data_IF_568306908694
#
_entry.id   IF_568306908694
#
_cell.length_a   1.000
_cell.length_b   1.000
_cell.length_c   1.000
_cell.angle_alpha   90.00
_cell.angle_beta   90.00
_cell.angle_gamma   90.00
#
_symmetry.space_group_name_H-M   'P 1'
#
loop_
_entity.id
_entity.type
_entity.pdbx_description
1 polymer ?
#
# COMPACT_ATOMS: atom_id res chain seq x y z
N UNK A 1 0.19 3.26 20.52
CA UNK A 1 -0.56 2.74 19.55
C UNK A 1 -1.25 4.19 18.77
N UNK A 2 -0.64 4.21 17.63
CA UNK A 2 -1.30 5.30 16.58
C UNK A 2 -1.81 4.57 15.35
N UNK A 3 -2.80 6.08 15.03
CA UNK A 3 -3.86 4.95 13.69
C UNK A 3 -3.44 6.23 12.80
N UNK A 4 -3.55 5.85 11.63
CA UNK A 4 -3.34 7.43 10.63
C UNK A 4 -3.91 6.94 9.08
N UNK A 5 -4.86 7.67 8.71
CA UNK A 5 -5.44 6.91 7.32
C UNK A 5 -4.46 8.55 6.36
N UNK A 6 -4.88 7.92 4.85
CA UNK A 6 -4.57 8.70 4.03
C UNK A 6 -5.20 8.15 2.66
N UNK A 7 -5.37 8.62 1.77
CA UNK A 7 -5.41 8.67 0.48
C UNK A 7 -4.27 8.88 -0.56
N UNK A 8 -3.97 7.60 -1.43
CA UNK A 8 -3.04 7.68 -2.15
C UNK A 8 -3.15 7.98 -3.32
N UNK A 9 -2.51 8.77 -4.21
CA UNK A 9 -2.78 8.73 -5.46
C UNK A 9 -2.03 7.48 -6.16
N UNK A 10 -2.07 6.27 -6.96
CA UNK A 10 -1.27 5.52 -7.30
C UNK A 10 -1.21 5.70 -8.91
N UNK A 11 0.08 5.63 -9.13
CA UNK A 11 -0.11 5.92 -11.00
C UNK A 11 0.53 4.79 -11.74
N UNK A 12 1.51 4.99 -12.45
CA UNK A 12 2.39 4.14 -13.42
C UNK A 12 3.45 3.75 -12.84
N UNK A 13 3.82 5.05 -12.19
CA UNK A 13 5.05 4.74 -11.37
C UNK A 13 5.16 4.59 -9.81
N UNK A 14 5.93 3.40 -9.44
CA UNK A 14 5.20 2.68 -8.26
C UNK A 14 5.83 4.10 -6.82
N UNK A 15 5.23 3.65 -5.67
CA UNK A 15 5.50 4.82 -4.82
C UNK A 15 5.55 4.13 -3.51
N UNK A 16 5.72 4.35 -2.76
CA UNK A 16 5.56 4.08 -0.48
C UNK A 16 4.57 4.77 -0.63
N UNK A 17 3.41 3.31 -0.24
CA UNK A 17 2.25 3.95 0.38
C UNK A 17 2.15 3.83 2.11
N UNK A 18 3.18 2.48 2.65
CA UNK A 18 3.25 2.26 4.41
C UNK A 18 5.01 2.82 4.27
N UNK A 19 5.53 3.45 4.97
CA UNK A 19 7.15 4.02 5.06
C UNK A 19 7.75 3.50 5.71
N UNK A 20 8.98 2.45 6.04
CA UNK A 20 9.89 2.13 6.46
C UNK A 20 9.35 2.77 7.99
N UNK A 21 9.22 1.47 9.12
CA UNK A 21 8.93 2.48 10.88
C UNK A 21 9.97 0.99 11.61
N UNK A 22 10.28 1.71 12.83
CA UNK A 22 11.02 0.85 13.85
C UNK A 22 9.67 0.33 14.61
N UNK A 23 8.66 0.01 14.42
CA UNK A 23 7.63 -0.79 14.81
C UNK A 23 6.95 -1.54 13.70
N UNK A 24 5.91 -2.58 14.22
CA UNK A 24 5.28 -3.23 13.47
C UNK A 24 4.09 -2.47 13.03
N UNK A 25 3.18 -2.23 11.82
CA UNK A 25 1.91 -1.89 11.47
C UNK A 25 1.35 -2.98 10.87
N UNK A 26 0.25 -2.32 11.23
CA UNK A 26 -0.95 -3.17 10.42
C UNK A 26 -1.42 -2.20 9.48
N UNK A 27 -1.61 -2.92 8.32
CA UNK A 27 -2.09 -1.63 7.12
C UNK A 27 -3.20 -2.37 6.50
N UNK A 28 -4.24 -1.16 6.15
CA UNK A 28 -5.37 -1.65 5.73
C UNK A 28 -5.28 -1.21 4.15
N UNK A 29 -6.08 -1.24 3.37
CA UNK A 29 -6.25 -0.88 1.98
C UNK A 29 -7.41 -1.07 1.44
N UNK A 30 -8.06 -0.38 0.68
CA UNK A 30 -8.84 -0.13 -0.39
C UNK A 30 -8.60 0.26 -1.47
N UNK A 31 -8.64 -0.06 -2.83
CA UNK A 31 -8.46 0.25 -4.12
C UNK A 31 -9.44 0.53 -4.68
N UNK A 32 -9.06 1.72 -5.44
CA UNK A 32 -10.18 2.23 -6.20
C UNK A 32 -10.03 1.62 -7.96
N UNK A 33 -9.27 1.03 -7.71
CA UNK A 33 -8.44 0.62 -9.34
C UNK A 33 -8.01 -0.59 -9.28
N UNK A 34 -6.94 -1.29 -10.35
CA UNK A 34 -5.98 -2.07 -10.35
C UNK A 34 -4.89 -1.22 -10.28
N UNK A 35 -4.33 -1.99 -9.32
CA UNK A 35 -3.04 -1.53 -7.98
C UNK A 35 -2.44 -3.11 -7.20
N UNK A 36 -1.36 -2.80 -7.78
CA UNK A 36 0.08 -4.05 -7.39
C UNK A 36 0.83 -3.41 -6.64
N UNK A 37 0.67 -4.63 -5.33
CA UNK A 37 1.07 -4.11 -4.18
C UNK A 37 2.84 -4.73 -3.64
N UNK A 38 3.59 -4.57 -3.12
CA UNK A 38 4.89 -5.11 -3.45
C UNK A 38 5.72 -4.11 -2.10
N UNK A 39 7.20 -4.47 -2.14
CA UNK A 39 8.23 -4.29 -2.42
C UNK A 39 9.07 -3.32 -2.99
N UNK A 40 9.67 -2.46 -2.48
CA UNK A 40 10.52 -1.39 -3.08
C UNK A 40 10.90 -2.26 -4.88
N UNK A 41 10.64 -1.47 -5.55
CA UNK A 41 10.66 -1.91 -6.92
C UNK A 41 9.40 -3.41 -7.56
N UNK A 42 8.56 -2.92 -7.26
CA UNK A 42 7.32 -3.58 -7.60
C UNK A 42 7.05 -3.24 -8.76
N UNK A 43 6.18 -4.38 -9.77
CA UNK A 43 6.01 -4.16 -10.78
C UNK A 43 4.82 -4.88 -10.90
N UNK A 44 3.97 -3.88 -12.32
CA UNK A 44 2.87 -5.00 -12.35
C UNK A 44 2.71 -6.19 -12.68
N UNK A 45 4.00 -6.76 -12.77
CA UNK A 45 4.30 -8.20 -12.82
C UNK A 45 4.52 -9.09 -11.74
N UNK A 46 5.17 -8.52 -10.92
CA UNK A 46 5.51 -8.79 -9.65
C UNK A 46 4.31 -8.68 -8.25
N UNK A 47 3.60 -7.67 -8.09
CA UNK A 47 2.75 -6.99 -7.41
C UNK A 47 1.52 -7.79 -7.06
N UNK A 48 1.51 -7.80 -5.93
CA UNK A 48 -0.05 -8.27 -5.76
C UNK A 48 -1.34 -7.69 -6.14
N UNK A 49 -2.34 -8.24 -6.54
CA UNK A 49 -3.20 -7.07 -7.50
C UNK A 49 -4.14 -7.08 -6.23
N UNK A 50 -4.80 -5.40 -6.24
CA UNK A 50 -5.95 -5.32 -5.78
C UNK A 50 -6.50 -5.03 -7.08
N UNK A 51 -7.88 -5.33 -7.28
CA UNK A 51 -8.81 -4.97 -8.32
C UNK A 51 -9.89 -3.59 -7.41
N UNK A 52 -10.60 -2.88 -8.45
CA UNK A 52 -11.51 -2.00 -8.04
C UNK A 52 -12.36 -2.62 -7.18
N UNK A 53 -12.27 -1.77 -6.24
CA UNK A 53 -13.16 -2.25 -4.66
C UNK A 53 -12.90 -3.24 -3.38
N UNK A 54 -11.24 -4.30 -4.14
CA UNK A 54 -10.90 -4.86 -3.19
C UNK A 54 -10.21 -4.03 -1.77
N UNK A 55 -10.33 -4.83 -1.07
CA UNK A 55 -9.32 -4.60 0.82
C UNK A 55 -8.53 -5.56 0.60
N UNK A 56 -7.50 -5.48 1.30
CA UNK A 56 -6.62 -5.80 2.28
C UNK A 56 -5.97 -5.54 3.60
N UNK A 57 -6.18 -6.81 4.22
CA UNK A 57 -5.27 -5.94 5.36
C UNK A 57 -3.72 -6.83 5.59
N UNK A 58 -2.71 -6.40 5.73
CA UNK A 58 -1.68 -6.90 5.98
C UNK A 58 -0.63 -6.35 7.04
N UNK A 59 -0.06 -7.04 7.70
CA UNK A 59 1.11 -6.38 8.62
C UNK A 59 2.31 -6.33 8.26
N UNK A 60 3.06 -5.50 8.80
CA UNK A 60 4.28 -4.77 8.03
C UNK A 60 5.27 -4.95 8.87
N UNK A 61 6.24 -5.90 9.36
CA UNK A 61 7.17 -6.03 10.27
C UNK A 61 7.87 -4.63 10.40
N UNK A 62 8.79 -4.22 11.67
CA UNK A 62 9.57 -2.99 11.60
C UNK A 62 10.83 -3.16 10.55
N UNK A 63 11.32 -2.04 10.06
CA UNK A 63 11.81 -2.46 9.33
C UNK A 63 11.99 -2.29 7.36
N UNK A 64 10.57 -2.62 7.53
CA UNK A 64 9.69 -3.18 5.98
C UNK A 64 9.05 -1.89 5.68
N UNK A 65 8.66 -1.94 4.28
CA UNK A 65 7.34 -0.79 3.37
C UNK A 65 6.93 -1.72 2.82
N UNK A 66 5.59 -0.90 2.29
CA UNK A 66 4.90 -0.97 1.69
C UNK A 66 4.87 -0.24 0.17
N UNK A 67 4.49 -0.79 -1.08
CA UNK A 67 4.76 0.12 -1.71
C UNK A 67 3.64 -0.31 -3.16
N UNK A 68 3.10 0.39 -4.19
CA UNK A 68 2.24 0.64 -4.82
C UNK A 68 2.73 0.89 -6.33
N UNK A 69 1.86 0.48 -7.37
CA UNK A 69 1.98 0.92 -8.54
C UNK A 69 0.69 0.33 -9.49
N UNK A 70 0.44 1.13 -10.52
CA UNK A 70 -0.86 1.21 -11.27
C UNK A 70 -0.63 0.47 -12.20
N UNK A 71 -1.34 -0.16 -13.25
CA UNK A 71 -1.40 -1.04 -14.64
C UNK A 71 -1.28 0.28 -15.76
N UNK A 72 -1.91 0.80 -15.62
CA UNK A 72 -2.94 1.90 -16.51
C UNK A 72 -3.12 3.43 -15.60
N UNK A 73 -2.80 4.51 -15.47
CA UNK A 73 -3.70 5.59 -15.69
C UNK A 73 -3.43 5.82 -13.82
N UNK A 74 -3.96 6.91 -13.41
CA UNK A 74 -3.85 6.78 -11.69
C UNK A 74 -5.29 6.68 -11.15
N UNK A 75 -5.63 6.42 -9.61
CA UNK A 75 -6.56 6.03 -9.04
C UNK A 75 -6.24 6.31 -7.54
N UNK A 76 -7.54 6.20 -6.57
CA UNK A 76 -6.94 6.31 -5.40
C UNK A 76 -6.94 4.84 -4.93
N UNK A 77 -5.70 5.01 -3.58
CA UNK A 77 -5.78 4.28 -2.70
C UNK A 77 -5.79 4.47 -1.18
N UNK A 78 -6.98 4.52 -0.48
CA UNK A 78 -7.10 4.83 0.45
C UNK A 78 -6.55 3.44 1.66
N UNK A 79 -5.77 4.56 2.60
CA UNK A 79 -4.71 3.48 3.87
C UNK A 79 -4.87 4.25 5.02
N UNK A 80 -5.47 3.13 5.70
CA UNK A 80 -5.48 2.93 6.90
C UNK A 80 -4.18 2.20 7.83
N UNK A 81 -3.49 2.83 8.31
CA UNK A 81 -2.22 2.34 8.88
C UNK A 81 -2.06 2.73 10.65
N UNK A 82 -2.10 1.41 11.54
CA UNK A 82 -1.69 1.32 13.07
C UNK A 82 -0.44 0.77 13.60
N UNK A 83 0.04 1.78 13.90
CA UNK A 83 1.54 1.23 14.41
C UNK A 83 1.44 0.60 15.73
N UNK A 84 2.15 -0.37 16.08
CA UNK A 84 2.20 -1.36 17.36
C UNK A 84 3.15 -0.78 17.96
N UNK A 85 3.25 -0.02 18.70
CA UNK A 85 4.50 0.90 20.01
C UNK A 85 3.74 0.34 20.90
#
# INVERSE_FOLDING_TARGET
MATTSSKVTVTTTAQTIASIDNVTQYVHLHSKGATYIGNSGVTTSTGFLLDNGDKLVITIPQGCELNAVASAGSHDLYVLTTRVD
#
